data_IF_289680860512
#
_entry.id   IF_289680860512
#
_cell.length_a   1.000
_cell.length_b   1.000
_cell.length_c   1.000
_cell.angle_alpha   90.00
_cell.angle_beta   90.00
_cell.angle_gamma   90.00
#
_symmetry.space_group_name_H-M   'P 1'
#
loop_
_entity.id
_entity.type
_entity.pdbx_description
1 polymer ?
#
# COMPACT_ATOMS: atom_id res chain seq x y z
N UNK A 1 36.15 -9.52 -35.96
CA UNK A 1 35.00 -9.77 -35.30
C UNK A 1 34.46 -9.16 -33.91
N UNK A 2 35.33 -7.93 -33.63
CA UNK A 2 34.67 -6.70 -32.54
C UNK A 2 33.47 -5.72 -33.08
N UNK A 3 33.76 -5.29 -34.29
CA UNK A 3 33.08 -4.48 -35.17
C UNK A 3 31.58 -4.46 -35.16
N UNK A 4 31.28 -5.85 -35.36
CA UNK A 4 29.57 -5.88 -35.09
C UNK A 4 28.93 -5.68 -34.10
N UNK A 5 29.56 -6.12 -33.04
CA UNK A 5 28.58 -5.87 -31.32
C UNK A 5 28.65 -4.33 -31.09
N UNK A 6 29.31 -3.50 -31.28
CA UNK A 6 29.34 -2.10 -31.37
C UNK A 6 28.17 -1.37 -32.05
N UNK A 7 27.92 -1.74 -32.75
CA UNK A 7 26.91 -0.96 -34.08
C UNK A 7 25.67 -1.76 -33.52
N UNK A 8 25.11 -2.96 -32.72
CA UNK A 8 24.14 -3.33 -32.09
C UNK A 8 23.88 -2.73 -30.83
N UNK A 9 25.12 -2.30 -30.53
CA UNK A 9 24.99 -1.67 -28.77
C UNK A 9 24.28 -0.56 -29.19
N UNK A 10 24.94 0.37 -30.43
CA UNK A 10 24.52 1.54 -30.43
C UNK A 10 22.84 1.75 -31.45
N UNK A 11 22.57 0.75 -32.14
CA UNK A 11 21.40 0.76 -32.67
C UNK A 11 20.19 0.34 -31.12
N UNK A 12 20.58 -0.48 -30.76
CA UNK A 12 20.01 -1.13 -28.97
C UNK A 12 19.40 0.19 -27.93
N UNK A 13 20.30 1.02 -28.24
CA UNK A 13 20.87 2.88 -27.39
C UNK A 13 19.90 3.32 -27.59
N UNK A 14 19.49 3.74 -28.85
CA UNK A 14 18.37 5.05 -29.00
C UNK A 14 17.17 4.54 -29.13
N UNK A 15 16.64 3.80 -28.90
CA UNK A 15 15.23 3.30 -28.45
C UNK A 15 14.55 3.25 -27.24
N UNK A 16 15.24 4.12 -26.10
CA UNK A 16 15.17 3.08 -24.86
C UNK A 16 14.89 4.54 -23.92
N UNK A 17 14.98 5.96 -23.98
CA UNK A 17 15.50 6.51 -22.69
C UNK A 17 13.98 7.18 -21.86
N UNK A 18 12.49 6.91 -22.39
CA UNK A 18 11.68 6.73 -22.04
C UNK A 18 11.26 5.74 -21.48
N UNK A 19 11.35 4.93 -22.15
CA UNK A 19 10.83 3.34 -21.42
C UNK A 19 11.83 3.27 -20.66
N UNK A 20 13.40 3.01 -19.98
CA UNK A 20 13.97 3.02 -19.27
C UNK A 20 14.18 3.69 -17.80
N UNK A 21 13.74 5.30 -17.99
CA UNK A 21 13.57 6.15 -17.07
C UNK A 21 11.86 6.85 -17.05
N UNK A 22 10.98 5.99 -16.93
CA UNK A 22 9.29 6.50 -16.73
C UNK A 22 9.54 7.46 -15.82
N UNK A 23 10.66 7.87 -14.83
CA UNK A 23 10.33 8.68 -13.83
C UNK A 23 10.77 10.23 -14.31
N UNK A 24 11.25 9.88 -15.37
CA UNK A 24 11.85 11.52 -15.96
C UNK A 24 11.28 12.11 -16.72
N UNK A 25 10.99 13.70 -16.71
CA UNK A 25 10.48 14.66 -17.53
C UNK A 25 11.21 15.52 -17.59
N UNK A 26 12.19 15.69 -18.82
CA UNK A 26 13.15 16.71 -19.12
C UNK A 26 12.52 18.57 -18.79
N UNK A 27 10.64 18.60 -19.22
CA UNK A 27 9.81 19.50 -18.93
C UNK A 27 9.70 19.95 -17.42
N UNK A 28 9.73 18.90 -16.52
CA UNK A 28 9.82 19.08 -15.02
C UNK A 28 11.26 19.71 -14.08
N UNK A 29 10.75 20.10 -12.84
CA UNK A 29 11.81 20.69 -11.91
C UNK A 29 12.74 19.39 -11.42
N UNK A 30 14.17 19.47 -11.09
CA UNK A 30 14.57 18.50 -10.22
C UNK A 30 14.06 18.11 -9.21
N UNK A 31 13.56 18.29 -8.30
CA UNK A 31 12.68 18.37 -7.19
C UNK A 31 11.58 17.01 -7.17
N UNK A 32 11.02 17.56 -8.40
CA UNK A 32 9.32 16.89 -8.94
C UNK A 32 10.17 15.53 -9.92
N UNK A 33 11.17 15.68 -10.36
CA UNK A 33 12.20 14.15 -11.11
C UNK A 33 12.49 13.38 -9.39
N UNK A 34 12.94 13.67 -8.64
CA UNK A 34 13.72 13.41 -7.44
C UNK A 34 12.54 12.65 -6.86
N UNK A 35 11.36 13.44 -6.58
CA UNK A 35 9.96 12.26 -5.92
C UNK A 35 9.66 11.16 -6.44
N UNK A 36 9.39 11.73 -7.72
CA UNK A 36 8.79 10.29 -8.75
C UNK A 36 9.88 9.38 -8.83
N UNK A 37 11.48 9.40 -9.11
CA UNK A 37 12.31 8.88 -8.81
C UNK A 37 12.13 7.73 -7.94
N UNK A 38 12.13 8.19 -6.40
CA UNK A 38 11.86 7.70 -5.42
C UNK A 38 10.55 7.03 -5.26
N UNK A 39 9.55 7.20 -5.99
CA UNK A 39 8.42 6.67 -5.80
C UNK A 39 7.98 5.75 -6.65
N UNK A 40 9.24 5.43 -7.64
CA UNK A 40 9.30 4.81 -8.28
C UNK A 40 9.66 3.20 -8.10
N UNK A 41 10.97 3.53 -7.23
CA UNK A 41 11.82 2.54 -6.51
C UNK A 41 10.24 1.56 -6.33
N UNK A 42 9.16 1.44 -5.48
CA UNK A 42 8.13 0.82 -5.49
C UNK A 42 7.65 -0.29 -6.89
N UNK A 43 8.05 0.85 -7.76
CA UNK A 43 6.94 0.09 -9.17
C UNK A 43 7.64 -0.60 -9.80
N UNK A 44 6.88 -2.10 -9.82
CA UNK A 44 7.35 -3.07 -11.18
C UNK A 44 6.54 -2.96 -12.31
N UNK A 45 7.22 -2.70 -13.60
CA UNK A 45 6.45 -3.06 -14.61
C UNK A 45 6.33 -4.27 -15.52
N UNK A 46 4.91 -4.84 -15.86
CA UNK A 46 4.78 -5.89 -16.43
C UNK A 46 4.79 -5.39 -17.93
N UNK A 47 5.08 -5.88 -19.06
CA UNK A 47 5.06 -5.77 -20.72
C UNK A 47 4.90 -6.75 -21.01
N UNK A 48 4.67 -6.45 -22.53
CA UNK A 48 5.01 -8.42 -23.61
C UNK A 48 6.26 -8.18 -23.58
N UNK A 49 6.87 -8.92 -23.74
CA UNK A 49 8.46 -9.17 -24.02
C UNK A 49 8.24 -9.00 -25.17
N UNK A 50 9.44 -7.66 -25.90
CA UNK A 50 10.14 -7.89 -27.20
C UNK A 50 11.35 -8.32 -26.93
N UNK A 51 11.51 -9.12 -28.46
CA UNK A 51 12.53 -9.78 -28.58
C UNK A 51 14.22 -9.00 -29.08
N UNK A 52 15.33 -9.12 -28.42
CA UNK A 52 16.38 -8.31 -29.10
C UNK A 52 17.08 -8.57 -30.24
N UNK A 53 16.58 -8.75 -31.45
CA UNK A 53 16.96 -9.13 -32.63
C UNK A 53 17.19 -8.25 -33.43
N UNK A 54 18.06 -8.47 -34.40
CA UNK A 54 18.42 -7.40 -35.06
C UNK A 54 17.18 -6.94 -36.53
N UNK A 55 16.14 -8.16 -36.64
CA UNK A 55 15.14 -8.62 -37.22
C UNK A 55 14.50 -7.33 -36.50
N UNK A 56 13.76 -7.35 -35.69
CA UNK A 56 12.97 -6.31 -34.76
C UNK A 56 13.38 -5.13 -34.56
N UNK A 57 14.42 -4.59 -34.45
CA UNK A 57 15.33 -3.50 -34.77
C UNK A 57 15.00 -2.72 -35.93
N UNK A 58 15.28 -3.15 -37.14
CA UNK A 58 15.04 -3.50 -38.73
C UNK A 58 13.31 -3.15 -38.69
N UNK A 59 13.01 -4.33 -38.15
CA UNK A 59 11.06 -3.69 -37.78
C UNK A 59 10.50 -2.41 -37.58
N UNK A 60 11.08 -2.35 -36.22
CA UNK A 60 11.14 -1.23 -35.46
C UNK A 60 11.03 -0.06 -35.79
N UNK A 61 12.10 0.08 -36.68
CA UNK A 61 13.24 1.29 -38.14
C UNK A 61 11.89 1.45 -39.12
N UNK A 62 11.21 0.97 -39.42
CA UNK A 62 10.47 0.12 -40.50
C UNK A 62 8.98 1.47 -40.42
N UNK A 63 8.77 0.39 -39.32
CA UNK A 63 6.78 0.94 -38.82
C UNK A 63 7.65 2.81 -38.32
N UNK A 64 8.75 2.71 -37.74
CA UNK A 64 8.86 4.64 -37.17
C UNK A 64 8.35 5.55 -38.26
N UNK A 65 9.38 4.96 -39.59
CA UNK A 65 9.53 5.47 -40.93
C UNK A 65 8.12 5.70 -41.80
N UNK A 66 7.37 4.75 -41.62
CA UNK A 66 5.85 4.52 -42.59
C UNK A 66 5.08 5.21 -41.76
N UNK A 67 5.05 5.48 -40.27
CA UNK A 67 4.04 6.49 -39.54
C UNK A 67 4.29 7.94 -40.28
N UNK A 68 5.65 8.30 -40.49
CA UNK A 68 5.98 9.30 -40.62
C UNK A 68 5.53 9.91 -41.88
N UNK A 69 5.38 8.83 -42.91
CA UNK A 69 5.76 8.95 -44.55
C UNK A 69 3.99 8.95 -44.70
N UNK A 70 3.20 8.17 -44.50
CA UNK A 70 1.85 7.97 -44.25
C UNK A 70 0.87 8.48 -43.58
N UNK A 71 1.35 9.02 -42.30
CA UNK A 71 0.51 9.87 -41.30
C UNK A 71 0.59 10.75 -40.97
N UNK A 72 1.82 11.48 -41.61
CA UNK A 72 2.52 12.96 -41.01
C UNK A 72 2.65 12.90 -39.46
N UNK A 73 2.73 11.27 -38.74
CA UNK A 73 2.90 11.30 -37.05
C UNK A 73 4.10 10.27 -37.00
N UNK A 74 5.37 11.19 -36.19
CA UNK A 74 6.34 10.89 -36.15
C UNK A 74 6.51 9.89 -35.12
N UNK A 75 6.94 9.04 -34.86
CA UNK A 75 6.97 8.31 -33.39
C UNK A 75 8.24 8.84 -32.93
N UNK A 76 7.89 9.03 -31.20
CA UNK A 76 9.17 9.41 -30.48
C UNK A 76 9.69 8.93 -30.12
N UNK A 77 10.55 8.84 -28.65
CA UNK A 77 11.51 7.79 -28.48
C UNK A 77 11.01 6.46 -28.08
N UNK A 78 9.55 6.33 -28.26
CA UNK A 78 8.95 5.60 -27.52
C UNK A 78 9.10 3.97 -28.33
N UNK A 79 8.76 2.71 -28.13
CA UNK A 79 9.33 1.12 -28.52
C UNK A 79 7.96 1.39 -29.50
N UNK A 80 8.00 0.74 -30.41
CA UNK A 80 6.48 0.45 -31.47
C UNK A 80 5.88 -0.34 -30.35
N UNK A 81 4.71 -0.26 -30.24
CA UNK A 81 3.51 -0.65 -29.91
C UNK A 81 3.45 -1.96 -29.95
N UNK A 82 2.80 -2.72 -29.06
CA UNK A 82 2.88 -4.12 -29.05
C UNK A 82 1.70 -4.64 -29.71
N UNK A 83 0.70 -3.85 -30.18
CA UNK A 83 -0.22 -4.57 -31.43
C UNK A 83 0.10 -3.90 -32.54
N UNK A 84 0.71 -3.19 -33.00
CA UNK A 84 1.62 -3.63 -33.98
C UNK A 84 2.17 -4.52 -34.40
N UNK A 85 3.20 -5.33 -33.37
CA UNK A 85 3.75 -6.61 -34.17
C UNK A 85 3.10 -7.39 -33.86
N UNK A 86 1.66 -7.62 -33.22
CA UNK A 86 0.83 -8.55 -32.93
C UNK A 86 -0.28 -8.88 -34.33
N UNK A 87 -0.70 -7.59 -35.35
CA UNK A 87 -0.96 -7.59 -36.35
C UNK A 87 0.22 -8.05 -37.47
N UNK A 88 1.40 -7.53 -37.81
CA UNK A 88 2.34 -8.01 -38.33
C UNK A 88 2.89 -9.58 -38.18
N UNK A 89 2.66 -10.26 -36.90
CA UNK A 89 2.46 -11.15 -37.27
C UNK A 89 1.41 -12.26 -37.30
N UNK A 90 0.03 -11.49 -36.99
CA UNK A 90 -1.00 -12.03 -37.72
C UNK A 90 -1.75 -12.13 -39.44
N UNK A 91 -0.77 -11.38 -39.77
CA UNK A 91 -0.91 -11.59 -41.55
C UNK A 91 0.09 -12.76 -41.49
N UNK A 92 1.30 -12.81 -40.98
CA UNK A 92 1.92 -14.09 -41.08
C UNK A 92 1.33 -15.27 -40.84
N UNK A 93 0.72 -15.16 -40.14
CA UNK A 93 -0.31 -16.82 -39.43
C UNK A 93 -1.30 -16.57 -40.32
N UNK A 94 -2.24 -15.85 -41.25
CA UNK A 94 -3.29 -15.71 -42.06
C UNK A 94 -2.94 -16.40 -43.00
N UNK A 95 -1.15 -15.78 -43.70
CA UNK A 95 -0.55 -16.36 -44.66
C UNK A 95 -0.05 -17.92 -44.78
N UNK A 96 -0.09 -18.33 -43.62
CA UNK A 96 0.41 -19.90 -43.76
C UNK A 96 -1.14 -20.70 -43.29
N UNK A 97 -1.90 -20.17 -43.09
CA UNK A 97 -3.01 -20.87 -43.52
C UNK A 97 -3.61 -20.75 -44.62
N UNK A 98 -3.63 -19.58 -45.16
CA UNK A 98 -4.01 -19.41 -46.24
C UNK A 98 -3.64 -20.73 -47.43
N UNK A 99 -1.60 -20.33 -47.49
CA UNK A 99 -1.18 -21.16 -48.55
C UNK A 99 -1.41 -22.57 -48.32
N UNK A 100 -1.62 -23.51 -47.06
CA UNK A 100 -2.33 -24.65 -46.66
C UNK A 100 -3.29 -25.17 -47.31
N UNK A 101 -4.21 -24.18 -47.07
CA UNK A 101 -5.96 -24.38 -47.73
C UNK A 101 -5.83 -24.38 -49.10
N UNK A 102 -4.81 -23.45 -49.99
CA UNK A 102 -4.78 -23.64 -50.98
C UNK A 102 -3.94 -24.52 -52.17
N UNK A 103 -3.16 -25.27 -50.99
CA UNK A 103 -1.91 -26.35 -51.55
C UNK A 103 -3.33 -27.69 -51.42
N UNK A 104 -4.24 -27.44 -50.60
CA UNK A 104 -5.29 -28.26 -50.45
C UNK A 104 -6.35 -28.80 -51.46
N UNK A 105 -6.26 -27.49 -52.18
CA UNK A 105 -7.50 -27.71 -53.19
C UNK A 105 -8.83 -27.07 -52.37
N UNK A 106 -8.84 -26.44 -51.17
CA UNK A 106 -9.51 -26.07 -50.66
C UNK A 106 -9.83 -24.55 -50.93
N UNK A 107 -11.67 -23.89 -50.47
CA UNK A 107 -11.72 -22.68 -50.68
C UNK A 107 -11.83 -21.72 -49.80
N UNK A 108 -11.13 -20.75 -49.77
CA UNK A 108 -10.61 -19.38 -49.29
C UNK A 108 -12.23 -18.88 -48.46
N UNK A 109 -12.98 -19.10 -49.29
CA UNK A 109 -13.89 -18.76 -49.03
C UNK A 109 -14.68 -19.16 -47.27
N UNK A 110 -14.31 -20.51 -47.17
CA UNK A 110 -14.60 -20.79 -46.14
C UNK A 110 -13.75 -20.57 -44.74
N UNK A 111 -13.98 -19.62 -44.89
CA UNK A 111 -13.58 -18.26 -43.35
C UNK A 111 -13.08 -19.56 -41.96
N UNK A 112 -13.96 -20.35 -41.77
CA UNK A 112 -14.23 -21.37 -40.39
C UNK A 112 -12.68 -22.27 -40.44
N UNK A 113 -12.64 -22.74 -41.85
CA UNK A 113 -11.47 -23.47 -42.64
C UNK A 113 -10.39 -22.71 -42.48
N UNK A 114 -9.79 -21.60 -42.60
CA UNK A 114 -8.89 -20.80 -42.40
C UNK A 114 -8.29 -20.83 -41.25
N UNK A 115 -9.74 -20.50 -40.51
CA UNK A 115 -9.40 -19.80 -39.44
C UNK A 115 -8.67 -21.14 -38.40
N UNK A 116 -9.34 -22.70 -38.48
CA UNK A 116 -8.97 -23.97 -37.83
C UNK A 116 -7.56 -23.85 -38.02
N UNK A 117 -7.04 -24.09 -39.49
CA UNK A 117 -5.28 -24.15 -39.41
C UNK A 117 -4.49 -22.54 -38.95
N UNK A 118 -5.60 -21.74 -38.26
CA UNK A 118 -4.38 -20.63 -37.34
C UNK A 118 -4.15 -21.42 -36.20
N UNK A 119 -5.03 -22.52 -35.82
CA UNK A 119 -4.77 -22.46 -34.24
C UNK A 119 -3.81 -24.09 -34.24
N UNK A 120 -3.88 -23.89 -33.02
CA UNK A 120 -2.99 -24.71 -31.88
C UNK A 120 -1.78 -25.20 -32.87
N UNK A 121 -0.87 -24.09 -33.69
CA UNK A 121 0.53 -24.25 -33.83
C UNK A 121 1.16 -23.31 -33.54
N UNK A 122 2.78 -23.41 -33.94
CA UNK A 122 3.54 -22.37 -33.54
C UNK A 122 4.31 -21.86 -35.06
N UNK A 123 3.99 -20.87 -34.75
CA UNK A 123 5.73 -19.95 -35.98
C UNK A 123 6.34 -19.10 -35.89
N UNK A 124 7.53 -18.96 -36.66
CA UNK A 124 8.13 -17.65 -36.40
C UNK A 124 7.80 -16.24 -36.79
N UNK A 125 7.57 -15.42 -36.11
CA UNK A 125 7.15 -14.30 -36.07
C UNK A 125 7.92 -13.25 -35.89
N UNK A 126 7.87 -11.18 -36.20
CA UNK A 126 8.42 -10.66 -35.53
C UNK A 126 8.76 -10.85 -34.27
N UNK A 127 8.15 -10.70 -33.47
CA UNK A 127 8.58 -11.23 -32.31
C UNK A 127 8.70 -12.48 -31.46
N UNK A 128 9.01 -13.18 -32.29
CA UNK A 128 10.32 -14.65 -32.11
C UNK A 128 9.09 -15.61 -32.31
N UNK A 129 9.16 -16.72 -31.25
CA UNK A 129 8.30 -17.66 -31.46
C UNK A 129 6.70 -17.59 -31.27
N UNK A 130 5.61 -17.47 -31.96
CA UNK A 130 4.41 -17.07 -31.77
C UNK A 130 3.67 -18.73 -31.82
N UNK A 131 3.45 -18.39 -30.60
CA UNK A 131 2.16 -19.90 -30.36
C UNK A 131 0.50 -19.45 -30.19
N UNK A 132 -0.60 -20.27 -31.22
CA UNK A 132 -1.27 -20.28 -31.05
C UNK A 132 -1.87 -21.20 -29.99
N UNK A 133 -2.77 -21.44 -29.23
CA UNK A 133 -3.63 -22.65 -28.22
C UNK A 133 -4.79 -22.98 -29.51
N UNK A 134 -5.14 -24.20 -28.38
CA UNK A 134 -6.09 -24.92 -29.56
C UNK A 134 -7.41 -24.19 -29.46
N UNK A 135 -7.77 -22.49 -28.83
CA UNK A 135 -8.98 -22.04 -28.52
C UNK A 135 -8.46 -20.58 -30.05
N UNK A 136 -7.69 -21.00 -29.82
CA UNK A 136 -7.35 -19.67 -30.95
C UNK A 136 -6.77 -18.80 -30.33
N UNK A 137 -6.37 -18.83 -28.95
CA UNK A 137 -5.27 -17.57 -28.24
C UNK A 137 -4.09 -17.80 -28.55
N UNK A 138 -3.61 -16.35 -28.27
CA UNK A 138 -2.05 -16.65 -28.26
C UNK A 138 -1.46 -16.68 -27.05
N UNK A 139 -0.60 -17.38 -26.88
CA UNK A 139 0.67 -17.59 -25.50
C UNK A 139 1.32 -16.49 -25.82
N UNK A 140 1.76 -15.40 -25.07
CA UNK A 140 1.82 -14.32 -24.54
C UNK A 140 3.39 -14.50 -24.01
N UNK A 141 4.63 -13.99 -23.98
CA UNK A 141 5.51 -14.17 -23.43
C UNK A 141 5.28 -12.55 -22.55
N UNK A 142 6.16 -12.49 -21.13
CA UNK A 142 5.94 -11.38 -20.63
C UNK A 142 7.41 -11.02 -20.04
N UNK A 143 7.39 -9.78 -19.69
CA UNK A 143 8.82 -9.52 -19.02
C UNK A 143 8.32 -8.32 -17.73
N UNK A 144 9.07 -8.92 -16.37
CA UNK A 144 9.03 -7.78 -15.37
C UNK A 144 10.11 -6.85 -15.02
N UNK A 145 9.70 -5.46 -15.71
CA UNK A 145 11.20 -4.67 -15.23
C UNK A 145 10.82 -4.01 -13.52
N UNK A 146 12.19 -3.83 -13.34
CA UNK A 146 12.64 -3.34 -11.84
C UNK A 146 13.41 -1.67 -11.93
N UNK A 147 13.05 -1.27 -11.63
CA UNK A 147 14.42 0.56 -11.24
C UNK A 147 15.56 -0.45 -10.83
N UNK A 148 16.39 -0.22 -11.47
CA UNK A 148 18.08 0.30 -10.54
C UNK A 148 17.80 0.74 -9.60
N UNK A 149 17.76 0.91 -8.38
CA UNK A 149 18.28 1.94 -7.61
C UNK A 149 19.46 3.03 -7.41
N UNK A 150 20.27 2.35 -7.94
CA UNK A 150 21.58 2.91 -7.96
C UNK A 150 21.60 3.75 -9.66
N UNK A 151 21.22 3.49 -10.87
CA UNK A 151 21.13 4.40 -12.06
C UNK A 151 19.86 4.57 -12.39
N UNK A 152 18.86 4.34 -11.79
CA UNK A 152 17.47 4.72 -11.84
C UNK A 152 16.75 4.39 -12.96
N UNK A 153 17.22 3.00 -13.57
CA UNK A 153 16.95 2.72 -15.12
C UNK A 153 15.83 1.06 -14.79
N UNK A 154 15.30 1.50 -15.39
CA UNK A 154 14.17 0.14 -15.57
C UNK A 154 14.75 -1.07 -16.63
N UNK A 155 15.15 -2.15 -15.90
CA UNK A 155 15.94 -3.44 -16.97
C UNK A 155 14.90 -4.86 -16.51
N UNK A 156 14.92 -5.77 -17.25
CA UNK A 156 14.58 -7.05 -16.79
C UNK A 156 14.82 -7.76 -15.90
N UNK A 157 14.16 -8.03 -15.59
CA UNK A 157 14.37 -9.02 -13.68
C UNK A 157 14.03 -10.38 -14.35
N UNK A 158 12.88 -10.28 -14.90
CA UNK A 158 12.35 -11.61 -14.72
C UNK A 158 11.54 -11.84 -16.01
N UNK A 159 11.46 -13.07 -16.29
CA UNK A 159 9.90 -13.04 -17.69
C UNK A 159 9.65 -14.56 -17.41
N UNK A 160 8.30 -13.94 -17.65
CA UNK A 160 7.18 -15.36 -17.90
C UNK A 160 6.98 -15.73 -19.38
N UNK A 161 7.06 -17.18 -19.73
CA UNK A 161 6.88 -17.63 -21.12
C UNK A 161 5.35 -18.08 -20.70
N UNK A 162 4.46 -18.12 -21.92
CA UNK A 162 3.58 -18.49 -22.13
C UNK A 162 2.91 -19.75 -22.38
N UNK A 163 3.64 -20.28 -23.71
CA UNK A 163 3.95 -21.33 -23.43
C UNK A 163 4.27 -22.63 -22.38
N UNK A 164 5.45 -22.41 -21.84
CA UNK A 164 5.56 -23.51 -20.48
C UNK A 164 5.07 -23.17 -18.95
N UNK A 165 4.56 -21.72 -18.75
CA UNK A 165 3.61 -21.08 -17.66
C UNK A 165 4.90 -20.76 -16.71
N UNK A 166 6.24 -20.59 -17.07
CA UNK A 166 7.40 -20.47 -16.20
C UNK A 166 7.91 -19.20 -16.26
N UNK A 167 7.25 -18.39 -14.96
CA UNK A 167 8.25 -17.48 -14.32
C UNK A 167 9.73 -17.99 -14.18
N UNK A 168 10.79 -16.84 -15.18
CA UNK A 168 12.01 -17.23 -14.86
C UNK A 168 13.25 -16.08 -14.22
N UNK A 169 13.44 -16.19 -13.31
CA UNK A 169 14.58 -14.95 -13.05
C UNK A 169 15.86 -14.55 -13.92
N UNK A 170 16.08 -13.44 -14.36
CA UNK A 170 17.23 -13.14 -15.01
C UNK A 170 18.49 -13.12 -14.02
N UNK A 171 19.56 -14.47 -14.55
CA UNK A 171 20.73 -14.50 -13.41
C UNK A 171 21.47 -12.88 -13.24
N UNK A 172 21.71 -13.09 -11.65
CA UNK A 172 22.69 -11.62 -11.91
C UNK A 172 21.34 -10.66 -11.65
N UNK A 173 20.02 -10.64 -12.02
CA UNK A 173 19.04 -9.49 -11.54
C UNK A 173 18.06 -9.88 -10.62
N UNK A 174 17.38 -9.43 -9.26
CA UNK A 174 17.10 -9.39 -8.39
C UNK A 174 15.83 -8.62 -8.10
N UNK A 175 14.60 -8.84 -8.03
CA UNK A 175 14.19 -7.91 -7.86
C UNK A 175 14.01 -7.02 -6.43
N UNK A 176 14.19 -5.28 -6.67
CA UNK A 176 14.55 -4.70 -5.45
C UNK A 176 13.46 -4.22 -4.67
N UNK A 177 13.16 -4.74 -4.32
CA UNK A 177 12.04 -4.15 -2.62
C UNK A 177 12.47 -2.95 -1.84
N UNK A 178 11.27 -1.92 -2.28
CA UNK A 178 11.59 -0.54 -1.78
C UNK A 178 11.54 -0.63 -0.25
N UNK A 179 12.42 0.24 0.13
CA UNK A 179 12.88 1.12 1.72
C UNK A 179 13.88 -0.76 2.25
N UNK A 180 14.73 -0.88 1.85
CA UNK A 180 15.84 -2.06 1.79
C UNK A 180 15.22 -3.38 2.51
N UNK A 181 13.98 -3.73 1.88
CA UNK A 181 13.50 -4.85 2.01
C UNK A 181 14.69 -6.21 1.47
N UNK A 182 14.51 -7.22 2.70
CA UNK A 182 14.78 -8.41 1.91
C UNK A 182 13.59 -9.39 0.99
N UNK A 183 12.67 -8.63 0.93
CA UNK A 183 11.80 -8.92 0.43
C UNK A 183 10.25 -8.40 -0.08
N UNK A 184 9.31 -9.09 -0.87
CA UNK A 184 8.47 -8.44 -0.78
C UNK A 184 7.69 -7.92 -0.08
N UNK A 185 6.81 -7.09 0.39
CA UNK A 185 5.83 -6.10 1.27
C UNK A 185 4.53 -7.44 1.48
N UNK A 186 4.23 -8.03 2.76
CA UNK A 186 2.88 -8.68 2.30
C UNK A 186 2.21 -7.88 2.14
N UNK A 187 1.18 -8.68 1.83
CA UNK A 187 -0.02 -8.44 0.81
C UNK A 187 -1.12 -8.20 1.82
N UNK A 188 -1.11 -8.51 2.72
CA UNK A 188 -2.26 -7.96 4.08
C UNK A 188 -1.31 -6.82 5.01
N UNK A 189 -1.56 -5.66 5.49
CA UNK A 189 -1.02 -4.88 6.20
C UNK A 189 -0.77 -5.65 8.19
N UNK A 190 -0.05 -5.97 9.06
CA UNK A 190 0.02 -6.30 10.22
C UNK A 190 -1.32 -6.36 11.00
N UNK A 191 -1.91 -5.09 11.16
CA UNK A 191 -3.32 -4.61 11.35
C UNK A 191 -4.54 -5.02 10.79
N UNK A 192 -4.43 -5.84 9.38
CA UNK A 192 -5.80 -5.63 8.51
C UNK A 192 -5.97 -4.60 7.36
N UNK A 193 -6.60 -4.08 6.77
CA UNK A 193 -6.90 -3.10 5.80
C UNK A 193 -7.70 -2.02 6.74
N UNK A 194 -8.36 -2.97 7.39
CA UNK A 194 -9.28 -2.21 8.41
C UNK A 194 -8.92 -1.76 9.75
N UNK A 195 -7.87 -2.15 10.38
CA UNK A 195 -7.19 -2.48 11.74
C UNK A 195 -8.15 -3.48 12.73
N UNK A 196 -8.58 -4.37 11.56
CA UNK A 196 -9.74 -5.23 13.08
C UNK A 196 -8.52 -6.48 13.82
N UNK A 197 -7.86 -6.68 12.98
CA UNK A 197 -6.31 -7.69 13.48
C UNK A 197 -5.95 -6.97 14.41
N UNK A 198 -5.69 -6.06 15.07
CA UNK A 198 -4.94 -5.49 15.49
C UNK A 198 -5.88 -4.75 16.82
N UNK A 199 -6.24 -5.37 17.83
CA UNK A 199 -7.37 -5.46 18.63
C UNK A 199 -7.07 -4.18 19.08
N UNK A 200 -7.94 -2.81 19.51
CA UNK A 200 -8.05 -1.92 19.90
C UNK A 200 -8.33 -1.94 21.77
N UNK A 201 -7.69 -2.61 22.44
CA UNK A 201 -7.81 -2.65 23.71
C UNK A 201 -7.56 -1.13 24.57
N UNK A 202 -8.24 -0.22 23.90
CA UNK A 202 -8.29 1.07 24.61
C UNK A 202 -8.28 1.04 25.90
N UNK A 203 -8.67 -0.30 26.32
CA UNK A 203 -9.89 -0.32 27.93
C UNK A 203 -8.69 -1.81 28.26
N UNK A 204 -7.76 -2.40 28.44
CA UNK A 204 -7.92 -3.78 28.81
C UNK A 204 -8.54 -4.33 29.81
N UNK A 205 -9.12 -5.15 29.90
CA UNK A 205 -10.40 -5.65 31.02
C UNK A 205 -9.81 -5.36 32.70
N UNK A 206 -8.45 -5.30 32.79
CA UNK A 206 -7.95 -5.54 34.33
C UNK A 206 -8.08 -3.38 34.29
N UNK A 207 -7.60 -2.78 33.53
CA UNK A 207 -8.29 -1.19 33.64
C UNK A 207 -9.50 -1.05 34.16
N UNK A 208 -10.93 -1.23 33.73
CA UNK A 208 -11.86 -1.33 34.52
C UNK A 208 -12.18 -2.02 35.50
N UNK A 209 -12.11 -3.24 35.87
CA UNK A 209 -11.71 -3.80 37.06
C UNK A 209 -11.11 -3.17 38.05
N UNK A 210 -10.16 -2.71 38.02
CA UNK A 210 -9.34 -1.94 38.99
C UNK A 210 -9.67 -0.63 39.06
N UNK A 211 -9.62 0.45 38.16
CA UNK A 211 -11.06 1.41 38.34
C UNK A 211 -12.43 1.11 39.40
N UNK A 212 -12.74 0.25 38.81
CA UNK A 212 -14.42 0.08 40.12
C UNK A 212 -13.84 -0.28 41.21
N UNK A 213 -12.50 -1.22 41.63
CA UNK A 213 -12.69 -1.72 42.55
C UNK A 213 -12.32 -0.35 43.73
N UNK A 214 -11.44 0.39 43.34
CA UNK A 214 -10.94 1.72 43.85
C UNK A 214 -12.03 2.25 44.05
N UNK A 215 -12.52 2.64 43.29
CA UNK A 215 -13.64 4.13 43.24
C UNK A 215 -14.72 3.12 44.63
N UNK A 216 -15.14 2.07 44.54
CA UNK A 216 -15.85 1.27 45.79
C UNK A 216 -15.04 1.23 47.24
N UNK A 217 -13.94 1.20 47.40
CA UNK A 217 -13.07 1.30 48.25
C UNK A 217 -13.22 2.62 48.80
N UNK A 218 -12.63 4.06 47.96
CA UNK A 218 -13.14 5.41 48.01
C UNK A 218 -14.13 5.52 49.34
N UNK A 219 -15.13 5.05 48.60
CA UNK A 219 -16.62 5.21 48.92
C UNK A 219 -16.79 4.50 50.49
N UNK A 220 -16.39 3.16 50.64
CA UNK A 220 -16.54 2.64 51.65
C UNK A 220 -15.28 3.41 52.65
N UNK A 221 -14.49 3.83 52.61
CA UNK A 221 -13.34 5.07 53.54
C UNK A 221 -14.44 6.58 53.88
N UNK A 222 -14.69 7.12 52.76
CA UNK A 222 -15.69 8.06 53.31
C UNK A 222 -16.92 7.49 54.10
N UNK A 223 -17.73 6.41 53.81
CA UNK A 223 -18.51 6.15 54.99
C UNK A 223 -18.32 5.83 56.00
N UNK A 224 -17.34 5.10 56.30
CA UNK A 224 -16.21 4.34 57.55
C UNK A 224 -16.02 5.91 58.22
N UNK A 225 -15.57 6.92 57.56
CA UNK A 225 -15.45 8.20 58.11
C UNK A 225 -16.57 9.17 58.72
N UNK A 226 -17.40 9.45 58.03
CA UNK A 226 -18.96 9.78 58.21
C UNK A 226 -19.60 8.91 59.39
N UNK A 227 -19.89 7.88 59.64
CA UNK A 227 -20.05 6.82 60.23
C UNK A 227 -19.00 7.09 61.58
N UNK A 228 -17.81 6.70 61.70
CA UNK A 228 -16.73 7.22 62.61
C UNK A 228 -17.26 8.89 63.37
N UNK A 229 -17.17 9.46 62.87
CA UNK A 229 -17.53 11.10 62.85
C UNK A 229 -19.09 10.68 64.07
N UNK A 230 -20.03 10.57 63.26
CA UNK A 230 -21.01 10.59 63.59
C UNK A 230 -21.15 9.64 65.61
N UNK A 231 -20.55 8.65 65.35
CA UNK A 231 -20.18 7.70 66.99
C UNK A 231 -19.20 8.61 67.95
N UNK A 232 -18.82 9.40 67.42
CA UNK A 232 -17.58 10.21 68.42
C UNK A 232 -18.77 11.36 68.83
N UNK A 233 -19.66 11.79 67.86
CA UNK A 233 -20.14 13.19 68.33
C UNK A 233 -21.34 12.37 69.47
N UNK A 234 -22.08 11.23 69.27
CA UNK A 234 -22.85 10.66 69.96
C UNK A 234 -22.17 9.87 71.79
N UNK A 235 -20.66 9.79 71.31
CA UNK A 235 -20.06 9.75 72.39
C UNK A 235 -19.73 10.63 73.64
N UNK A 236 -19.82 11.98 72.87
CA UNK A 236 -19.51 13.04 73.31
C UNK A 236 -20.67 13.94 73.83
N UNK A 237 -21.78 13.43 73.59
CA UNK A 237 -23.31 14.02 73.72
C UNK A 237 -23.14 12.68 75.37
N UNK A 238 -23.09 11.71 74.92
CA UNK A 238 -23.48 10.70 75.81
C UNK A 238 -22.59 10.95 77.09
N UNK A 239 -21.50 11.67 77.13
CA UNK A 239 -20.74 12.31 77.76
C UNK A 239 -21.08 13.60 78.85
N UNK A 240 -21.86 12.65 80.15
CA UNK A 240 -23.05 13.31 81.02
C UNK A 240 -21.87 14.56 81.64
N UNK A 241 -20.96 15.06 81.41
CA UNK A 241 -20.46 15.87 82.11
C UNK A 241 -21.20 17.28 82.25
N UNK A 242 -21.89 17.61 81.32
CA UNK A 242 -22.58 18.59 81.96
C UNK A 242 -23.35 18.33 82.72
N UNK A 243 -23.66 17.74 83.34
CA UNK A 243 -25.06 16.75 84.51
C UNK A 243 -24.40 17.31 85.69
N UNK A 244 -24.32 18.64 86.07
CA UNK A 244 -24.09 18.99 87.86
C UNK A 244 -24.90 17.85 88.86
N UNK A 245 -24.12 17.73 89.46
CA UNK A 245 -24.22 16.46 90.67
C UNK A 245 -25.19 17.77 91.38
N UNK A 246 -26.20 17.31 92.13
CA UNK A 246 -26.91 18.11 93.11
C UNK A 246 -26.16 19.14 94.54
N UNK A 247 -25.23 17.96 94.81
CA UNK A 247 -24.03 18.31 95.73
C UNK A 247 -23.09 19.77 95.23
N UNK A 248 -22.92 19.73 94.13
CA UNK A 248 -22.17 21.00 93.89
C UNK A 248 -23.13 22.00 93.63
N UNK A 249 -24.16 22.48 94.18
CA UNK A 249 -25.35 23.46 93.59
C UNK A 249 -25.38 24.36 95.13
N UNK A 250 -24.38 25.04 94.69
CA UNK A 250 -24.11 26.36 96.51
C UNK A 250 -25.84 26.91 96.07
N UNK A 251 -27.01 27.27 97.04
CA UNK A 251 -27.97 27.98 97.08
C UNK A 251 -27.31 29.21 97.93
N UNK A 252 -27.32 30.50 97.29
CA UNK A 252 -27.23 31.90 97.99
C UNK A 252 -28.78 31.75 98.63
N UNK A 253 -28.66 31.78 99.77
CA UNK A 253 -30.11 33.26 100.30
C UNK A 253 -29.36 33.75 101.50
N UNK A 254 -29.15 34.70 101.48
CA UNK A 254 -29.63 35.96 101.92
C UNK A 254 -28.84 37.59 101.86
N UNK A 255 -29.30 38.12 101.18
CA UNK A 255 -29.90 39.94 100.71
C UNK A 255 -28.89 41.01 101.26
N UNK A 256 -28.43 41.09 100.21
CA UNK A 256 -27.92 42.38 100.19
C UNK A 256 -28.46 43.09 98.68
N UNK A 257 -29.05 44.34 98.68
CA UNK A 257 -30.00 45.03 97.57
C UNK A 257 -28.26 45.30 96.83
N UNK A 258 -28.21 45.04 95.73
CA UNK A 258 -27.69 46.48 94.67
C UNK A 258 -27.61 46.14 92.91
N UNK A 259 -28.30 47.19 92.87
CA UNK A 259 -28.59 47.01 91.85
C UNK A 259 -28.79 46.61 90.30
N UNK A 260 -29.64 46.31 89.47
CA UNK A 260 -29.62 46.09 87.92
C UNK A 260 -28.82 46.56 87.58
N UNK A 261 -27.93 46.42 86.23
CA UNK A 261 -26.71 47.11 85.27
C UNK A 261 -27.12 46.05 84.52
N UNK A 262 -27.58 46.39 82.93
CA UNK A 262 -27.83 45.73 82.22
C UNK A 262 -26.44 45.65 81.51
N UNK A 263 -25.22 44.62 80.92
CA UNK A 263 -24.40 44.61 80.26
C UNK A 263 -25.22 43.91 78.69
N UNK A 264 -25.72 44.71 77.97
CA UNK A 264 -25.58 44.52 76.50
C UNK A 264 -24.72 44.13 75.78
N UNK A 265 -24.82 42.80 75.16
CA UNK A 265 -24.29 42.27 74.16
C UNK A 265 -24.63 42.53 73.53
N UNK A 266 -23.38 42.79 72.82
CA UNK A 266 -22.59 43.28 71.39
C UNK A 266 -22.46 42.05 70.41
N UNK A 267 -23.84 42.03 69.64
CA UNK A 267 -24.08 41.00 68.21
C UNK A 267 -23.34 41.54 67.09
N UNK A 268 -22.13 40.90 66.71
CA UNK A 268 -21.82 39.96 65.47
C UNK A 268 -21.77 41.42 64.01
N UNK A 269 -20.59 41.25 63.79
CA UNK A 269 -20.28 41.05 62.02
C UNK A 269 -20.12 42.59 61.55
N UNK A 270 -18.46 42.20 61.01
CA UNK A 270 -18.42 42.20 59.06
C UNK A 270 -16.97 42.43 59.17
N UNK A 271 -16.66 41.23 58.14
CA UNK A 271 -15.62 41.21 57.53
C UNK A 271 -15.01 39.89 56.81
#
# INVERSE_FOLDING_TARGET
MMSVNGKMSEVLEHATNESRRPWYREKESMETNQKARKAYEALLTVTARIPVTAEYAEFSKGVKNLSQQYFGKPYGKEEVNTYVTAFHDAVILYSLAVNETLKEGLSLKNGTLVTQKMWNRTFEGITGNVSINEKGDRFVDYSLLDMDPETGVYEVVANYYGVSQQFVDIPGKHIHWAGNRGGPPSDVPVCGFDGSLCSDELFPQYVIVTSVLSSVVVVFIIMSFFIYRHFQLEAELASMTWKIRWEDIVSTKKGVKKRSGSRQSLNRSIG
#
